data_IF_376325544640
#
_entry.id   IF_376325544640
#
_cell.length_a   1.000
_cell.length_b   1.000
_cell.length_c   1.000
_cell.angle_alpha   90.00
_cell.angle_beta   90.00
_cell.angle_gamma   90.00
#
_symmetry.space_group_name_H-M   'P 1'
#
loop_
_entity.id
_entity.type
_entity.pdbx_description
1 polymer ?
#
# COMPACT_ATOMS: atom_id res chain seq x y z
N UNK A 1 -30.01 -0.56 -20.67
CA UNK A 1 -28.68 -0.48 -19.51
C UNK A 1 -27.16 -0.07 -19.89
N UNK A 2 -26.59 0.83 -19.77
CA UNK A 2 -25.31 1.40 -19.97
C UNK A 2 -24.23 0.59 -19.22
N UNK A 3 -24.17 -0.59 -19.79
CA UNK A 3 -22.65 -0.97 -19.43
C UNK A 3 -21.47 0.02 -19.69
N UNK A 4 -20.93 0.73 -18.54
CA UNK A 4 -19.89 1.21 -18.07
C UNK A 4 -18.19 0.50 -18.06
N UNK A 5 -17.93 0.48 -19.25
CA UNK A 5 -16.59 -0.69 -18.74
C UNK A 5 -15.95 -0.70 -17.52
N UNK A 6 -16.19 -1.67 -16.72
CA UNK A 6 -15.53 -1.71 -15.11
C UNK A 6 -14.00 -1.03 -15.67
N UNK A 7 -13.30 0.31 -15.10
CA UNK A 7 -12.61 0.66 -16.05
C UNK A 7 -11.34 0.10 -14.93
N UNK A 8 -10.63 -0.47 -15.50
CA UNK A 8 -9.18 -1.17 -14.69
C UNK A 8 -8.31 -0.42 -13.79
N UNK A 9 -8.08 1.11 -14.68
CA UNK A 9 -7.25 1.91 -13.67
C UNK A 9 -8.38 2.64 -12.81
N UNK A 10 -9.85 2.70 -12.42
CA UNK A 10 -10.21 2.84 -11.30
C UNK A 10 -10.06 2.01 -10.62
N UNK A 11 -10.27 0.42 -10.25
CA UNK A 11 -9.89 -0.45 -9.84
C UNK A 11 -8.81 -0.59 -9.06
N UNK A 12 -7.31 0.01 -9.99
CA UNK A 12 -6.48 0.19 -9.80
C UNK A 12 -6.01 1.74 -8.42
N UNK A 13 -6.67 2.35 -8.96
CA UNK A 13 -6.94 3.40 -7.93
C UNK A 13 -7.46 3.38 -6.79
N UNK A 14 -8.32 2.26 -6.38
CA UNK A 14 -9.43 1.76 -5.37
C UNK A 14 -8.23 1.23 -4.36
N UNK A 15 -7.55 0.39 -5.11
CA UNK A 15 -6.79 -0.92 -4.81
C UNK A 15 -5.03 0.43 -3.79
N UNK A 16 -4.56 1.44 -4.77
CA UNK A 16 -4.16 2.57 -3.91
C UNK A 16 -4.57 3.55 -3.30
N UNK A 17 -6.03 4.05 -2.84
CA UNK A 17 -6.97 4.25 -2.37
C UNK A 17 -6.97 3.94 -0.57
N UNK A 18 -7.54 2.26 -0.94
CA UNK A 18 -7.09 1.63 0.42
C UNK A 18 -5.91 1.58 0.94
N UNK A 19 -4.97 1.18 0.33
CA UNK A 19 -3.84 1.63 1.08
C UNK A 19 -3.04 2.50 1.47
N UNK A 20 -3.75 3.84 1.46
CA UNK A 20 -3.00 4.98 1.48
C UNK A 20 -4.41 4.89 3.07
N UNK A 21 -5.50 4.74 3.11
CA UNK A 21 -5.95 4.52 3.69
C UNK A 21 -5.87 3.95 5.15
N UNK A 22 -5.07 2.77 4.80
CA UNK A 22 -5.09 2.09 5.70
C UNK A 22 -2.96 1.91 6.57
N UNK A 23 -3.10 3.34 5.66
CA UNK A 23 -1.48 3.99 5.78
C UNK A 23 -1.66 5.07 7.17
N UNK A 24 -2.93 5.65 6.65
CA UNK A 24 -3.37 6.70 7.91
C UNK A 24 -3.68 6.16 9.50
N UNK A 25 -4.04 4.52 9.83
CA UNK A 25 -3.55 4.11 10.65
C UNK A 25 -2.37 4.20 11.18
N UNK A 26 -0.95 4.43 10.36
CA UNK A 26 -0.02 4.35 11.16
C UNK A 26 -0.11 6.02 12.01
N UNK A 27 -0.40 6.76 10.99
CA UNK A 27 -0.34 8.21 11.60
C UNK A 27 -0.51 8.14 13.25
N UNK A 28 -1.00 7.07 14.11
CA UNK A 28 -1.28 7.20 15.25
C UNK A 28 -0.34 6.60 15.98
N UNK A 29 0.75 6.10 15.59
CA UNK A 29 1.96 5.68 15.92
C UNK A 29 3.27 5.56 15.12
N UNK A 30 3.68 7.10 15.18
CA UNK A 30 4.68 7.68 14.52
C UNK A 30 6.25 6.80 15.03
N UNK A 31 6.69 6.14 15.64
CA UNK A 31 7.61 5.30 16.18
C UNK A 31 7.73 3.88 14.87
N UNK A 32 6.62 3.74 14.14
CA UNK A 32 6.28 2.51 13.33
C UNK A 32 6.27 3.48 12.08
N UNK A 33 6.41 4.50 11.67
CA UNK A 33 6.90 4.83 10.56
C UNK A 33 8.70 4.60 9.73
N UNK A 34 9.77 4.30 10.63
CA UNK A 34 10.50 4.30 10.23
C UNK A 34 11.23 3.00 10.03
N UNK A 35 10.06 2.13 10.32
CA UNK A 35 10.10 0.44 9.84
C UNK A 35 8.83 0.83 8.95
N UNK A 36 7.77 1.26 8.69
CA UNK A 36 6.72 1.22 7.51
C UNK A 36 6.96 0.41 6.65
N UNK A 37 7.95 0.47 5.96
CA UNK A 37 8.80 -0.91 5.06
C UNK A 37 7.75 -2.17 5.54
N UNK A 38 8.35 -2.40 6.80
CA UNK A 38 8.60 -3.75 7.53
C UNK A 38 7.30 -4.22 7.89
N UNK A 39 6.78 -3.21 8.81
CA UNK A 39 5.22 -3.31 9.41
C UNK A 39 4.08 -3.41 8.73
N UNK A 40 4.37 -2.55 7.17
CA UNK A 40 2.92 -2.73 6.37
C UNK A 40 2.87 -4.13 5.90
N UNK A 41 3.55 -5.13 5.63
CA UNK A 41 3.49 -6.34 5.05
C UNK A 41 2.46 -6.85 6.18
N UNK A 42 2.33 -6.87 7.22
CA UNK A 42 2.21 -7.47 8.68
C UNK A 42 0.65 -7.27 8.29
N UNK A 43 -0.10 -5.85 8.24
CA UNK A 43 -1.59 -5.36 7.90
C UNK A 43 -1.73 -5.44 6.96
N UNK A 44 -1.11 -5.72 5.52
CA UNK A 44 -1.34 -5.29 4.28
C UNK A 44 -1.76 -6.94 3.76
N UNK A 45 -0.93 -8.15 4.31
CA UNK A 45 -1.41 -9.44 4.12
C UNK A 45 -2.59 -9.75 4.45
N UNK A 46 -3.67 -9.85 5.18
CA UNK A 46 -4.49 -9.77 5.24
C UNK A 46 -5.57 -9.30 4.94
N UNK A 47 -5.64 -7.96 4.58
CA UNK A 47 -6.43 -7.37 3.79
C UNK A 47 -6.14 -7.75 2.08
N UNK A 48 -4.77 -8.01 1.57
CA UNK A 48 -4.72 -8.38 0.56
C UNK A 48 -5.14 -10.11 -0.08
N UNK A 49 -5.21 -10.72 1.59
CA UNK A 49 -5.66 -12.44 0.89
C UNK A 49 -7.51 -11.84 1.20
N UNK A 50 -7.77 -11.02 2.13
CA UNK A 50 -9.57 -10.68 2.56
C UNK A 50 -10.13 -10.29 0.86
N UNK A 51 -9.42 -9.44 0.47
CA UNK A 51 -9.93 -8.95 -0.63
C UNK A 51 -9.63 -9.64 -1.98
N UNK A 52 -8.69 -10.52 -1.98
CA UNK A 52 -8.17 -11.37 -3.40
C UNK A 52 -9.26 -12.58 -2.73
N UNK A 53 -9.90 -12.69 -1.22
CA UNK A 53 -11.03 -14.07 -1.64
C UNK A 53 -12.32 -13.46 -1.94
N UNK A 54 -12.64 -12.07 -1.13
CA UNK A 54 -13.70 -11.65 -2.29
C UNK A 54 -14.05 -10.95 -3.50
N UNK A 55 -13.18 -10.25 -3.73
CA UNK A 55 -12.72 -10.12 -5.30
C UNK A 55 -12.09 -10.53 -6.43
N UNK A 56 -12.40 -11.76 -6.31
CA UNK A 56 -11.61 -12.74 -7.37
C UNK A 56 -11.89 -12.09 -8.51
N UNK A 57 -12.40 -11.59 -9.12
CA UNK A 57 -12.99 -10.56 -10.26
C UNK A 57 -12.18 -9.62 -10.79
N UNK A 58 -11.38 -8.73 -9.79
CA UNK A 58 -10.90 -7.32 -9.71
C UNK A 58 -9.61 -7.82 -9.52
N UNK A 59 -8.43 -7.99 -10.19
CA UNK A 59 -7.11 -8.02 -10.42
C UNK A 59 -6.58 -6.61 -10.13
N UNK A 60 -7.61 -5.68 -10.98
CA UNK A 60 -6.78 -4.17 -10.74
C UNK A 60 -6.87 -3.67 -9.23
N UNK A 61 -7.57 -4.06 -8.48
CA UNK A 61 -7.87 -3.45 -6.97
C UNK A 61 -6.64 -4.32 -6.39
N UNK A 62 -6.24 -5.27 -6.56
CA UNK A 62 -5.00 -6.21 -6.05
C UNK A 62 -3.66 -5.61 -6.67
N UNK A 63 -3.36 -5.58 -7.83
CA UNK A 63 -2.46 -3.83 -8.96
C UNK A 63 -2.06 -3.11 -7.69
N UNK A 64 -2.79 -2.72 -8.02
CA UNK A 64 -3.48 -1.00 -6.91
C UNK A 64 -2.57 -1.18 -5.67
N UNK A 65 -3.30 -2.82 -4.95
CA UNK A 65 -2.72 -2.77 -3.58
C UNK A 65 -0.88 -2.80 -3.50
N UNK A 66 -0.86 -3.49 -4.04
CA UNK A 66 0.84 -4.36 -4.27
C UNK A 66 1.02 -2.80 -4.75
N UNK A 67 1.08 -2.31 -5.87
CA UNK A 67 1.67 -1.17 -6.47
C UNK A 67 2.13 0.04 -5.01
N UNK A 68 0.71 0.49 -4.37
CA UNK A 68 0.78 1.13 -3.38
C UNK A 68 1.33 0.74 -2.39
N UNK A 69 2.19 -0.74 -1.90
CA UNK A 69 2.77 -1.04 -1.24
C UNK A 69 4.49 -0.85 -1.26
N UNK A 70 4.53 -1.16 -2.44
CA UNK A 70 5.67 -1.25 -3.44
C UNK A 70 6.44 0.75 -3.23
N UNK A 71 5.79 1.32 -3.31
CA UNK A 71 6.16 3.11 -3.26
C UNK A 71 6.06 3.01 -1.88
N UNK A 72 5.64 2.72 -0.75
CA UNK A 72 5.68 2.74 0.49
C UNK A 72 6.98 2.56 0.88
N UNK A 73 7.00 0.94 0.52
CA UNK A 73 8.43 0.47 0.62
C UNK A 73 9.76 1.25 -0.29
N UNK A 74 9.40 1.21 -1.11
CA UNK A 74 10.81 2.12 -1.47
C UNK A 74 11.30 3.17 -0.59
N UNK A 75 9.88 4.78 -0.86
CA UNK A 75 10.10 5.59 0.27
C UNK A 75 10.63 5.15 1.55
N UNK A 76 10.39 4.70 2.25
CA UNK A 76 10.56 4.20 3.56
C UNK A 76 11.93 3.68 3.53
N UNK A 77 12.74 3.09 2.45
CA UNK A 77 13.94 2.85 2.29
C UNK A 77 14.93 4.08 1.66
N UNK A 78 14.32 4.75 1.13
CA UNK A 78 15.16 5.72 1.00
C UNK A 78 14.96 6.68 1.95
N UNK A 79 14.05 7.57 2.59
CA UNK A 79 13.98 8.34 4.00
C UNK A 79 14.97 7.73 4.97
N UNK A 80 14.84 6.19 5.15
CA UNK A 80 16.09 5.55 6.15
C UNK A 80 17.51 5.65 6.14
N UNK A 81 17.66 4.87 4.08
CA UNK A 81 18.98 5.15 3.79
C UNK A 81 19.33 6.68 3.73
N UNK A 82 19.12 7.75 3.54
CA UNK A 82 19.07 9.36 3.99
C UNK A 82 19.96 9.36 4.87
N UNK A 83 18.74 8.95 6.35
CA UNK A 83 18.83 9.16 7.25
C UNK A 83 20.14 8.42 8.55
N UNK A 84 20.66 7.25 7.80
CA UNK A 84 21.85 6.76 7.82
C UNK A 84 22.79 7.09 7.22
N UNK A 85 22.55 7.44 6.29
CA UNK A 85 23.77 8.27 5.13
C UNK A 85 24.37 9.79 6.10
N UNK A 86 23.57 10.15 6.64
CA UNK A 86 23.56 12.15 7.15
C UNK A 86 24.40 11.14 8.71
N UNK A 87 23.77 10.62 9.20
CA UNK A 87 24.55 10.31 10.60
C UNK A 87 25.78 9.36 10.64
N UNK A 88 25.81 8.64 9.38
CA UNK A 88 27.47 8.45 9.28
C UNK A 88 28.60 9.17 8.50
N UNK A 89 27.89 10.43 8.21
CA UNK A 89 28.76 11.21 7.52
C UNK A 89 28.98 12.02 8.35
#
# INVERSE_FOLDING_TARGET
MSDKPVNHATDVWIGVGITALLHLLLFIYPEAFLFIGVSQLVYMLPVIVVTAMVVRKRTGILQGMMLGMGITFLLNVACVGFVFFQFLS
#
